data_IF_206165138160
#
_entry.id   IF_206165138160
#
_cell.length_a   1.000
_cell.length_b   1.000
_cell.length_c   1.000
_cell.angle_alpha   90.00
_cell.angle_beta   90.00
_cell.angle_gamma   90.00
#
_symmetry.space_group_name_H-M   'P 1'
#
loop_
_entity.id
_entity.type
_entity.pdbx_description
1 polymer ?
#
# COMPACT_ATOMS: atom_id res chain seq x y z
N UNK A 1 -44.12 -71.79 35.20
CA UNK A 1 -44.58 -71.69 36.81
C UNK A 1 -42.64 -71.23 37.25
N UNK A 2 -42.78 -70.57 38.14
CA UNK A 2 -41.35 -69.86 39.00
C UNK A 2 -40.85 -69.81 37.84
N UNK A 3 -39.55 -68.47 38.64
CA UNK A 3 -39.21 -68.28 39.37
C UNK A 3 -38.24 -66.79 39.24
N UNK A 4 -38.16 -66.05 39.93
CA UNK A 4 -37.16 -64.54 39.68
C UNK A 4 -35.49 -64.44 39.19
N UNK A 5 -35.34 -63.57 39.48
CA UNK A 5 -33.93 -63.53 39.72
C UNK A 5 -33.45 -63.09 38.57
N UNK A 6 -32.27 -61.94 37.85
CA UNK A 6 -31.47 -61.27 38.79
C UNK A 6 -31.11 -59.97 38.11
N UNK A 7 -31.19 -59.07 38.85
CA UNK A 7 -30.26 -57.88 38.11
C UNK A 7 -28.88 -57.78 38.37
N UNK A 8 -27.62 -57.21 37.25
CA UNK A 8 -27.48 -56.28 37.77
C UNK A 8 -26.81 -55.13 36.67
N UNK A 9 -27.11 -53.72 37.45
CA UNK A 9 -27.18 -52.88 36.55
C UNK A 9 -25.42 -52.50 36.29
N UNK A 10 -24.72 -52.33 35.04
CA UNK A 10 -23.73 -52.09 34.27
C UNK A 10 -24.41 -51.00 33.29
N UNK A 11 -23.47 -50.20 33.62
CA UNK A 11 -23.07 -48.22 33.17
C UNK A 11 -22.30 -49.21 31.38
N UNK A 12 -22.96 -48.56 30.45
CA UNK A 12 -21.95 -48.56 29.70
C UNK A 12 -22.72 -46.88 28.14
N UNK A 13 -22.35 -45.87 28.95
CA UNK A 13 -23.22 -44.79 28.33
C UNK A 13 -22.19 -44.63 26.68
N UNK A 14 -22.71 -45.43 25.82
CA UNK A 14 -22.12 -45.02 24.29
C UNK A 14 -23.03 -45.57 23.62
N UNK A 15 -23.83 -45.24 22.99
CA UNK A 15 -24.42 -45.28 21.75
C UNK A 15 -25.43 -44.16 21.41
N UNK A 16 -25.36 -43.15 20.72
CA UNK A 16 -26.52 -42.64 19.49
C UNK A 16 -27.94 -42.61 19.86
N UNK A 17 -28.15 -41.60 19.25
CA UNK A 17 -29.13 -40.87 18.11
C UNK A 17 -30.87 -41.16 19.14
N UNK A 18 -31.35 -39.95 19.20
CA UNK A 18 -32.40 -39.58 18.29
C UNK A 18 -32.70 -37.91 19.06
N UNK A 19 -32.07 -36.81 17.86
CA UNK A 19 -32.97 -35.61 17.09
C UNK A 19 -33.57 -34.50 18.16
N UNK A 20 -33.71 -33.66 17.65
CA UNK A 20 -34.86 -32.42 17.90
C UNK A 20 -34.51 -31.92 19.62
N UNK A 21 -33.08 -30.50 19.35
CA UNK A 21 -33.75 -29.48 19.23
C UNK A 21 -32.90 -28.09 19.10
N UNK A 22 -32.31 -27.16 18.71
CA UNK A 22 -32.74 -26.57 17.55
C UNK A 22 -31.83 -25.56 17.61
N UNK A 23 -31.68 -25.50 15.47
CA UNK A 23 -31.29 -24.07 15.19
C UNK A 23 -29.92 -23.15 15.78
N UNK A 24 -29.24 -23.92 16.03
CA UNK A 24 -27.60 -23.46 16.73
C UNK A 24 -26.44 -23.07 15.91
N UNK A 25 -26.61 -23.40 14.78
CA UNK A 25 -25.65 -24.26 13.91
C UNK A 25 -25.33 -23.44 12.76
N UNK A 26 -26.01 -22.30 12.33
CA UNK A 26 -26.76 -21.62 11.18
C UNK A 26 -26.27 -20.20 11.14
N UNK A 27 -25.98 -19.49 12.36
CA UNK A 27 -25.82 -17.97 12.36
C UNK A 27 -24.58 -17.51 12.93
N UNK A 28 -23.70 -17.78 12.33
CA UNK A 28 -22.06 -16.61 12.88
C UNK A 28 -21.32 -17.14 11.33
N UNK A 29 -22.22 -16.76 10.21
CA UNK A 29 -21.42 -16.38 9.17
C UNK A 29 -20.53 -15.12 9.02
N UNK A 30 -19.80 -15.19 9.45
CA UNK A 30 -18.39 -13.86 9.92
C UNK A 30 -19.11 -12.90 8.84
N UNK A 31 -19.31 -11.79 10.15
CA UNK A 31 -18.95 -10.21 9.06
C UNK A 31 -16.70 -10.19 9.02
N UNK A 32 -16.88 -11.18 8.10
CA UNK A 32 -15.31 -10.58 7.36
C UNK A 32 -15.32 -9.12 7.29
N UNK A 33 -14.15 -8.08 7.64
CA UNK A 33 -14.26 -7.48 6.85
C UNK A 33 -13.68 -7.59 5.73
N UNK A 34 -14.04 -7.28 4.65
CA UNK A 34 -13.69 -7.44 3.18
C UNK A 34 -11.90 -6.64 3.33
N UNK A 35 -10.73 -7.33 3.66
CA UNK A 35 -9.65 -6.09 3.64
C UNK A 35 -9.64 -5.79 1.77
N UNK A 36 -9.56 -4.60 1.95
CA UNK A 36 -9.73 -3.95 1.05
C UNK A 36 -8.78 -3.78 1.17
N UNK A 37 -7.63 -4.19 0.22
CA UNK A 37 -6.28 -3.86 -0.50
C UNK A 37 -6.71 -2.54 -1.59
N UNK A 38 -5.74 -1.47 -0.70
CA UNK A 38 -5.82 -0.04 -1.89
C UNK A 38 -4.62 -1.18 -2.80
N UNK A 39 -5.22 -1.05 -4.24
CA UNK A 39 -4.63 -0.97 -4.85
C UNK A 39 -4.16 0.29 -5.45
N UNK A 40 -3.19 0.92 -5.42
CA UNK A 40 -2.36 1.67 -5.17
C UNK A 40 -1.51 2.15 -6.13
N UNK A 41 -1.20 3.49 -6.96
CA UNK A 41 0.26 3.65 -7.21
C UNK A 41 1.28 3.25 -5.90
N UNK A 42 2.52 2.73 -6.18
CA UNK A 42 3.45 2.07 -5.42
C UNK A 42 4.79 2.98 -5.91
N UNK A 43 5.89 3.27 -5.31
CA UNK A 43 6.92 3.99 -5.45
C UNK A 43 8.22 3.25 -5.11
N UNK A 44 9.31 3.38 -5.49
CA UNK A 44 10.13 2.14 -4.95
C UNK A 44 11.39 2.28 -5.57
N UNK A 45 12.28 2.12 -4.74
CA UNK A 45 14.03 2.39 -4.90
C UNK A 45 14.25 3.89 -5.26
N UNK A 46 13.68 5.15 -4.87
CA UNK A 46 14.09 6.40 -4.99
C UNK A 46 15.18 6.73 -4.60
N UNK A 47 15.87 7.02 -5.70
CA UNK A 47 17.51 7.47 -5.05
C UNK A 47 17.89 9.04 -6.04
N UNK A 48 18.67 9.64 -5.51
CA UNK A 48 19.04 10.96 -6.72
C UNK A 48 20.72 10.87 -6.27
N UNK A 49 21.32 11.69 -7.22
CA UNK A 49 22.47 12.06 -7.48
C UNK A 49 22.58 13.80 -8.94
N UNK A 50 23.39 14.19 -8.02
CA UNK A 50 24.03 15.27 -9.01
C UNK A 50 24.76 15.25 -9.72
N UNK A 51 24.07 16.27 -11.18
CA UNK A 51 24.77 16.05 -12.10
C UNK A 51 24.89 17.51 -12.60
N UNK A 52 25.87 18.04 -12.48
CA UNK A 52 26.61 19.25 -12.49
C UNK A 52 25.63 20.21 -11.63
N UNK A 53 24.73 21.05 -12.32
CA UNK A 53 23.95 21.84 -12.17
C UNK A 53 22.62 21.35 -11.92
N UNK A 54 22.20 20.02 -11.98
CA UNK A 54 21.24 19.63 -11.99
C UNK A 54 20.98 18.81 -11.27
N UNK A 55 20.14 18.08 -10.18
CA UNK A 55 19.57 17.03 -9.81
C UNK A 55 18.60 15.99 -10.40
N UNK A 56 19.24 14.54 -10.46
CA UNK A 56 18.25 13.74 -10.79
C UNK A 56 18.08 12.74 -10.04
N UNK A 57 16.92 12.46 -10.04
CA UNK A 57 15.76 11.43 -9.14
C UNK A 57 15.22 10.21 -9.83
N UNK A 58 15.85 9.51 -9.37
CA UNK A 58 15.93 8.11 -10.02
C UNK A 58 14.36 7.28 -9.20
N UNK A 59 13.60 6.67 -9.79
CA UNK A 59 12.29 5.56 -8.94
C UNK A 59 11.83 4.91 -10.11
N UNK A 60 10.90 3.66 -9.54
CA UNK A 60 10.70 2.91 -10.18
C UNK A 60 8.91 2.33 -9.46
N UNK A 61 7.62 3.06 -10.32
CA UNK A 61 6.68 3.07 -9.97
C UNK A 61 6.07 1.85 -10.88
N UNK A 62 5.18 1.29 -9.46
CA UNK A 62 4.24 0.06 -9.96
C UNK A 62 2.76 0.57 -9.77
N UNK A 63 2.06 -0.27 -10.17
CA UNK A 63 0.36 0.33 -9.88
C UNK A 63 -0.31 -0.75 -10.83
N UNK A 64 -1.48 -0.56 -11.31
CA UNK A 64 -2.35 -1.10 -12.39
C UNK A 64 -1.44 -0.76 -13.72
N UNK A 65 -1.83 -1.57 -14.51
CA UNK A 65 -1.61 -1.52 -15.77
C UNK A 65 -2.66 -0.84 -16.51
N UNK A 66 -2.36 0.18 -17.33
CA UNK A 66 -3.02 1.00 -18.60
C UNK A 66 -3.70 1.99 -17.83
N UNK A 67 -3.12 2.47 -16.38
CA UNK A 67 -3.45 3.75 -15.99
C UNK A 67 -2.42 4.67 -16.49
N UNK A 68 -2.42 5.89 -16.00
CA UNK A 68 -1.78 7.04 -16.02
C UNK A 68 -1.91 7.72 -14.64
N UNK A 69 -0.50 8.24 -14.25
CA UNK A 69 -0.85 8.58 -13.04
C UNK A 69 -0.42 10.30 -13.25
N UNK A 70 -0.46 11.36 -12.30
CA UNK A 70 0.41 12.36 -12.19
C UNK A 70 1.21 11.98 -10.69
N UNK A 71 2.47 12.54 -11.38
CA UNK A 71 3.98 12.80 -10.42
C UNK A 71 4.72 13.63 -10.01
N UNK A 72 4.69 14.10 -8.84
CA UNK A 72 5.27 14.98 -8.24
C UNK A 72 6.59 14.68 -7.95
N UNK A 73 7.61 16.04 -7.65
CA UNK A 73 8.86 15.28 -6.82
C UNK A 73 8.51 17.02 -5.92
N UNK A 74 8.72 16.28 -4.26
CA UNK A 74 8.87 16.85 -3.24
C UNK A 74 10.33 17.15 -2.71
N UNK A 75 11.11 18.47 -2.08
CA UNK A 75 12.05 18.56 -2.02
C UNK A 75 11.85 18.81 -0.02
N UNK A 76 12.45 18.30 0.42
CA UNK A 76 13.08 18.28 1.78
C UNK A 76 14.18 18.90 2.32
N UNK A 77 14.31 20.10 2.31
CA UNK A 77 15.79 20.84 3.15
C UNK A 77 15.86 20.67 4.78
N UNK A 78 14.86 19.99 5.73
CA UNK A 78 15.02 19.63 6.81
C UNK A 78 15.07 18.08 7.22
N UNK A 79 15.88 17.21 6.72
CA UNK A 79 15.72 15.86 6.71
C UNK A 79 14.89 15.38 6.67
N UNK A 80 13.94 15.71 5.86
CA UNK A 80 12.73 14.52 5.39
C UNK A 80 11.85 14.92 6.67
N UNK A 81 11.65 15.80 7.18
CA UNK A 81 10.89 16.38 8.59
C UNK A 81 9.47 16.80 8.07
N UNK A 82 10.13 18.00 7.01
CA UNK A 82 8.58 18.30 6.26
C UNK A 82 9.35 18.48 4.54
N UNK A 83 8.20 18.05 3.88
CA UNK A 83 8.43 18.38 2.39
C UNK A 83 7.55 19.16 1.87
N UNK A 84 8.12 20.87 1.97
CA UNK A 84 7.32 21.85 2.01
C UNK A 84 7.94 22.46 0.39
N UNK A 85 8.59 22.23 0.04
CA UNK A 85 8.55 22.91 -1.26
C UNK A 85 8.74 21.29 -2.60
N UNK A 86 7.87 22.12 -3.37
CA UNK A 86 7.64 21.58 -4.65
C UNK A 86 8.49 22.03 -6.01
N UNK A 87 9.74 21.43 -6.49
CA UNK A 87 10.18 21.72 -7.54
C UNK A 87 9.37 22.46 -9.00
N UNK A 88 9.84 23.42 -9.92
CA UNK A 88 8.97 23.85 -10.61
C UNK A 88 9.44 23.61 -12.06
N UNK A 89 11.07 23.60 -11.94
CA UNK A 89 12.01 23.26 -13.21
C UNK A 89 12.48 21.90 -13.52
N UNK A 90 11.63 21.14 -12.99
CA UNK A 90 11.43 19.04 -13.54
C UNK A 90 10.86 19.16 -14.66
N UNK A 91 11.73 17.97 -15.72
CA UNK A 91 11.64 17.49 -16.74
C UNK A 91 12.11 15.69 -16.57
N UNK A 92 11.24 15.09 -17.17
CA UNK A 92 11.27 13.39 -17.33
C UNK A 92 10.12 12.96 -17.30
N UNK A 93 9.75 11.62 -16.76
CA UNK A 93 8.88 11.02 -15.80
C UNK A 93 8.46 11.90 -14.57
N UNK A 94 7.73 13.26 -14.86
CA UNK A 94 7.07 13.99 -13.97
C UNK A 94 6.03 14.28 -14.57
N UNK A 95 4.85 14.99 -13.85
CA UNK A 95 3.53 15.59 -14.45
C UNK A 95 2.79 14.21 -14.62
N UNK A 96 1.66 15.03 -15.35
CA UNK A 96 0.38 13.77 -16.15
C UNK A 96 1.04 13.37 -16.74
N UNK A 97 -0.10 11.81 -17.16
CA UNK A 97 0.29 10.80 -18.17
C UNK A 97 1.64 10.16 -17.99
N UNK A 98 2.03 9.94 -16.36
CA UNK A 98 3.22 9.26 -16.05
C UNK A 98 3.01 7.72 -16.22
N UNK A 99 3.18 6.91 -17.46
CA UNK A 99 2.32 5.61 -16.90
C UNK A 99 3.92 4.15 -16.08
N UNK A 100 3.54 3.21 -15.61
CA UNK A 100 4.25 2.27 -14.91
C UNK A 100 5.36 2.27 -15.35
N UNK A 101 6.82 1.84 -14.79
CA UNK A 101 7.96 1.29 -15.30
C UNK A 101 9.14 0.97 -14.12
N UNK A 102 9.95 1.19 -14.49
CA UNK A 102 11.18 0.96 -13.80
C UNK A 102 12.41 1.66 -13.87
N UNK A 103 13.30 2.48 -13.33
CA UNK A 103 14.02 3.35 -13.49
C UNK A 103 13.79 4.32 -14.54
N UNK A 104 12.46 5.26 -14.17
CA UNK A 104 11.97 6.39 -14.21
C UNK A 104 13.21 7.42 -13.56
N UNK A 105 12.96 8.95 -14.55
CA UNK A 105 14.02 9.98 -13.95
C UNK A 105 13.47 10.93 -14.44
N UNK A 106 13.00 11.69 -13.00
CA UNK A 106 12.83 13.54 -12.88
C UNK A 106 14.55 14.26 -12.99
N UNK A 107 14.32 14.93 -14.03
CA UNK A 107 15.58 15.71 -13.97
C UNK A 107 15.36 17.33 -13.30
N UNK A 108 16.09 17.91 -12.51
CA UNK A 108 15.35 19.19 -11.75
C UNK A 108 16.32 20.07 -12.08
N UNK A 109 16.44 20.94 -12.14
CA UNK A 109 17.18 22.13 -12.48
C UNK A 109 17.16 23.49 -11.60
N UNK A 110 17.92 23.35 -10.57
CA UNK A 110 18.36 23.70 -9.32
C UNK A 110 18.44 25.38 -9.07
N UNK A 111 19.19 25.57 -9.85
CA UNK A 111 20.02 26.83 -9.98
C UNK A 111 18.86 27.63 -11.10
N UNK A 112 17.84 27.62 -11.61
CA UNK A 112 16.52 27.97 -12.39
C UNK A 112 15.65 28.24 -10.84
N UNK A 113 15.51 27.13 -9.96
CA UNK A 113 14.60 27.19 -9.45
C UNK A 113 15.22 28.17 -7.94
N UNK A 114 16.45 27.74 -7.64
CA UNK A 114 17.42 28.04 -6.51
C UNK A 114 18.41 29.04 -7.41
N UNK A 115 18.69 29.89 -7.69
CA UNK A 115 19.79 30.70 -8.20
C UNK A 115 20.77 30.70 -7.20
N UNK A 116 20.65 31.31 -6.09
CA UNK A 116 21.49 30.86 -4.61
C UNK A 116 22.26 29.68 -4.15
N UNK A 117 21.38 28.48 -5.20
CA UNK A 117 21.54 27.36 -4.55
C UNK A 117 20.74 26.77 -3.39
N UNK A 118 20.86 24.96 -3.08
CA UNK A 118 20.34 24.99 -2.09
C UNK A 118 21.62 25.30 -0.38
N UNK A 119 21.13 25.57 0.71
CA UNK A 119 21.42 26.43 1.44
C UNK A 119 21.79 24.79 2.37
N UNK A 120 21.19 24.12 2.47
CA UNK A 120 21.14 22.76 3.58
C UNK A 120 21.42 21.79 3.27
N UNK A 121 22.79 20.94 3.88
CA UNK A 121 23.21 20.11 4.06
C UNK A 121 21.85 18.55 3.95
N UNK A 122 21.14 18.59 4.51
CA UNK A 122 20.18 18.02 4.41
C UNK A 122 18.74 17.62 3.41
N UNK A 123 19.24 17.38 2.49
CA UNK A 123 18.37 17.20 1.32
C UNK A 123 17.68 15.67 1.65
N UNK A 124 16.43 16.13 0.92
CA UNK A 124 15.53 14.27 1.06
C UNK A 124 14.76 14.64 -0.42
N UNK A 125 14.61 13.96 -1.36
CA UNK A 125 13.35 13.84 -2.06
C UNK A 125 12.35 12.91 -1.75
N UNK A 126 11.14 12.86 -2.11
CA UNK A 126 10.00 12.19 -2.21
C UNK A 126 9.48 12.26 -3.59
N UNK A 127 8.99 11.22 -4.01
CA UNK A 127 8.23 11.03 -5.26
C UNK A 127 6.81 10.82 -4.46
N UNK A 128 6.03 11.49 -5.23
CA UNK A 128 4.62 11.42 -5.10
C UNK A 128 3.70 11.06 -6.09
N UNK A 129 2.72 10.47 -5.98
CA UNK A 129 2.27 10.32 -7.07
C UNK A 129 0.18 10.00 -6.58
N UNK A 130 -0.49 10.20 -7.59
CA UNK A 130 -1.75 10.33 -7.71
C UNK A 130 -2.16 9.63 -9.10
N UNK A 131 -2.77 9.00 -8.80
CA UNK A 131 -4.39 8.35 -10.21
C UNK A 131 -5.08 9.49 -11.26
N UNK A 132 -4.40 9.51 -12.16
CA UNK A 132 -5.13 10.47 -12.79
C UNK A 132 -6.90 9.35 -13.31
N UNK A 133 -7.43 9.35 -11.96
CA UNK A 133 -8.94 8.48 -12.50
C UNK A 133 -9.43 8.49 -11.41
N UNK A 134 -8.98 8.62 -10.30
CA UNK A 134 -9.89 8.76 -8.90
C UNK A 134 -11.71 9.62 -8.81
N UNK A 135 -12.12 9.33 -9.39
CA UNK A 135 -13.71 9.40 -9.50
C UNK A 135 -14.77 8.08 -8.61
N UNK A 136 -14.16 8.96 -7.22
CA UNK A 136 -14.46 8.60 -5.40
C UNK A 136 -16.80 9.24 -5.49
#
# INVERSE_FOLDING_TARGET
MRLAADQPEATWWGANSCLLLCAGWFFLVALQPSLAFAQGADVRNTNFRQEGTKIVVTYDLLGEEGEEYDVSLLLSTSGGRAFDYEPETTTGDVGDGVRLGLDKQITWNVLKDRPSGLQSQNVQFKVVVEEEGGNG
#
